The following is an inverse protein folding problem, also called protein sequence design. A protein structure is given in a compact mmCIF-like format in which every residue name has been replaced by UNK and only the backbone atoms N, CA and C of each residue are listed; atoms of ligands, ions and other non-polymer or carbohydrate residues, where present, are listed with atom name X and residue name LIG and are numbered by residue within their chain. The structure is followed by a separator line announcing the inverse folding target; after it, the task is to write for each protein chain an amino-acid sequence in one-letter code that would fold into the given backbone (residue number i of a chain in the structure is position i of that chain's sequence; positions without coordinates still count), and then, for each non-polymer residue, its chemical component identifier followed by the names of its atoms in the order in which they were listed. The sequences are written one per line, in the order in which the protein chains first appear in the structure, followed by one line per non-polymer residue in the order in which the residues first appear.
data_IF_671034597143
#
_entry.id   IF_671034597143
#
_cell.length_a   1.000
_cell.length_b   1.000
_cell.length_c   1.000
_cell.angle_alpha   90.00
_cell.angle_beta   90.00
_cell.angle_gamma   90.00
#
_symmetry.space_group_name_H-M   'P 1'
#
loop_
_entity.id
_entity.type
_entity.pdbx_description
1 polymer ?
#
# COMPACT_ATOMS: atom_id res chain seq x y z
N UNK A 1 -11.94 9.03 -15.60
CA UNK A 1 -12.98 7.02 -15.36
C UNK A 1 -12.25 6.45 -14.67
N UNK A 2 -12.73 6.03 -13.18
CA UNK A 2 -12.11 5.47 -12.36
C UNK A 2 -11.98 4.19 -12.89
N UNK A 3 -10.84 3.55 -12.90
CA UNK A 3 -10.85 2.28 -13.52
C UNK A 3 -11.28 1.66 -12.48
N UNK A 4 -12.67 0.46 -12.53
CA UNK A 4 -12.93 -0.43 -12.05
C UNK A 4 -11.65 -1.75 -10.82
N UNK A 5 -10.67 -1.48 -11.52
CA UNK A 5 -9.86 -2.55 -10.80
C UNK A 5 -8.52 -1.52 -10.06
N UNK A 6 -8.43 -0.69 -10.19
CA UNK A 6 -7.38 0.55 -9.52
C UNK A 6 -7.92 0.51 -7.80
N UNK A 7 -6.72 0.04 -6.89
CA UNK A 7 -6.34 -0.55 -5.71
C UNK A 7 -7.50 1.00 -4.98
N UNK A 8 -7.89 0.50 -4.27
CA UNK A 8 -8.61 1.87 -3.38
C UNK A 8 -7.24 2.48 -2.23
N UNK A 9 -7.97 3.56 -2.25
CA UNK A 9 -7.18 4.65 -1.49
C UNK A 9 -6.94 4.78 0.08
N UNK A 10 -6.08 5.04 0.82
CA UNK A 10 -6.36 4.77 2.11
C UNK A 10 -7.72 5.48 2.78
N UNK A 11 -8.43 6.55 2.21
CA UNK A 11 -9.41 7.21 2.30
C UNK A 11 -10.56 6.55 1.91
N UNK A 12 -10.82 5.89 1.24
CA UNK A 12 -11.55 4.44 0.53
C UNK A 12 -11.76 3.77 1.52
N UNK A 13 -10.41 2.83 2.21
CA UNK A 13 -10.87 2.11 3.13
C UNK A 13 -11.41 2.53 4.26
N UNK A 14 -10.82 3.74 5.06
CA UNK A 14 -11.42 4.49 5.99
C UNK A 14 -12.97 4.66 5.82
N UNK A 15 -13.11 5.31 4.90
CA UNK A 15 -14.77 5.58 4.47
C UNK A 15 -15.59 4.17 4.64
N UNK A 16 -15.20 2.99 4.18
CA UNK A 16 -16.12 1.68 4.36
C UNK A 16 -15.58 1.00 5.43
N UNK A 17 -14.56 1.59 6.55
CA UNK A 17 -14.67 1.40 7.69
C UNK A 17 -15.39 2.19 8.47
N UNK A 18 -15.90 3.30 8.41
CA UNK A 18 -16.77 3.97 8.78
C UNK A 18 -18.04 3.98 9.18
N UNK A 19 -18.41 3.67 7.35
CA UNK A 19 -19.58 3.22 7.22
C UNK A 19 -20.02 1.83 7.45
N UNK A 20 -19.32 0.94 8.17
CA UNK A 20 -19.49 -0.32 8.70
C UNK A 20 -19.53 -0.70 10.41
N UNK A 21 -18.80 0.34 10.64
CA UNK A 21 -18.79 0.72 12.14
C UNK A 21 -20.03 1.55 12.78
N UNK A 22 -21.06 2.82 11.43
CA UNK A 22 -21.52 3.22 12.23
C UNK A 22 -23.06 2.84 11.41
N UNK A 23 -23.25 2.21 10.61
CA UNK A 23 -24.36 1.94 9.61
C UNK A 23 -24.82 0.60 9.54
N UNK A 24 -23.97 -0.54 9.68
CA UNK A 24 -23.87 -1.37 9.42
C UNK A 24 -24.10 -2.46 11.09
N UNK A 25 -23.50 -1.95 12.17
CA UNK A 25 -23.70 -2.35 13.54
C UNK A 25 -24.81 -1.82 14.19
N UNK A 26 -25.81 -2.98 14.43
CA UNK A 26 -26.56 -2.44 15.59
C UNK A 26 -26.11 -2.59 16.93
N UNK A 27 -25.30 -1.69 17.69
CA UNK A 27 -24.81 -1.39 18.54
C UNK A 27 -25.95 -2.27 20.21
N UNK A 28 -27.51 -2.41 20.25
CA UNK A 28 -28.15 -2.56 20.74
C UNK A 28 -28.41 -3.76 20.86
N UNK A 29 -28.10 -4.44 19.70
CA UNK A 29 -27.91 -6.04 19.33
C UNK A 29 -27.02 -6.66 18.26
N UNK A 30 -25.72 -6.69 19.35
CA UNK A 30 -24.40 -7.15 18.86
C UNK A 30 -24.39 -8.48 18.22
N UNK A 31 -25.43 -9.33 18.94
CA UNK A 31 -25.64 -10.89 18.49
C UNK A 31 -25.58 -11.47 17.13
N UNK A 32 -26.33 -10.16 16.50
CA UNK A 32 -26.61 -10.07 14.79
C UNK A 32 -25.68 -9.91 13.99
N UNK A 33 -24.45 -9.73 15.03
CA UNK A 33 -23.28 -9.00 14.06
C UNK A 33 -22.65 -9.97 13.10
N UNK A 34 -22.97 -9.61 11.82
CA UNK A 34 -22.22 -10.59 10.78
C UNK A 34 -21.05 -10.87 10.91
N UNK A 35 -20.49 -11.82 11.37
CA UNK A 35 -19.20 -12.05 11.54
C UNK A 35 -18.05 -12.05 10.21
N UNK A 36 -18.79 -12.46 9.16
CA UNK A 36 -17.97 -12.37 7.83
C UNK A 36 -17.56 -10.90 7.62
N UNK A 37 -18.67 -10.10 7.45
CA UNK A 37 -18.71 -8.20 7.15
C UNK A 37 -17.20 -7.92 8.78
N UNK A 38 -17.88 -8.30 9.65
CA UNK A 38 -16.57 -8.24 10.60
C UNK A 38 -14.97 -8.38 10.59
N UNK A 39 -14.83 -9.66 10.19
CA UNK A 39 -13.71 -9.99 9.48
C UNK A 39 -13.03 -9.20 8.20
N UNK A 40 -14.00 -8.77 7.31
CA UNK A 40 -13.72 -7.80 6.42
C UNK A 40 -13.21 -6.83 6.87
N UNK A 41 -14.05 -5.64 8.02
CA UNK A 41 -13.24 -4.80 8.28
C UNK A 41 -12.43 -4.81 8.96
N UNK A 42 -11.81 -5.71 9.60
CA UNK A 42 -11.03 -5.95 10.49
C UNK A 42 -9.10 -5.92 9.91
N UNK A 43 -9.82 -7.09 8.52
CA UNK A 43 -8.93 -7.35 7.58
C UNK A 43 -8.48 -5.76 7.06
N UNK A 44 -8.61 -5.22 6.58
CA UNK A 44 -9.24 -3.52 5.99
C UNK A 44 -8.67 -2.60 7.00
N UNK A 45 -8.63 -2.86 8.33
CA UNK A 45 -8.03 -2.12 9.78
C UNK A 45 -6.67 -2.63 9.75
N UNK A 46 -6.29 -4.14 9.46
CA UNK A 46 -4.72 -4.67 10.36
C UNK A 46 -4.08 -4.03 8.42
N UNK A 47 -4.69 -3.85 7.71
CA UNK A 47 -3.92 -3.36 6.11
C UNK A 47 -3.37 -2.36 6.11
N UNK A 48 -4.15 -0.83 6.70
CA UNK A 48 -4.43 0.05 6.97
C UNK A 48 -2.95 0.84 8.07
N UNK A 49 -3.21 -0.30 9.23
CA UNK A 49 -2.35 0.05 10.47
C UNK A 49 -0.92 -0.27 9.66
N UNK A 50 -0.69 -1.35 9.05
CA UNK A 50 0.38 -1.63 8.47
C UNK A 50 1.37 -0.61 7.31
N UNK A 51 0.26 -0.08 6.62
CA UNK A 51 0.50 0.93 5.53
C UNK A 51 0.90 2.14 6.40
N UNK A 52 0.97 2.70 7.58
CA UNK A 52 0.92 3.77 8.16
C UNK A 52 2.17 3.84 9.16
N UNK A 53 2.50 2.10 9.81
CA UNK A 53 3.52 2.11 10.58
C UNK A 53 5.01 1.86 9.45
N UNK A 54 4.40 1.26 8.27
CA UNK A 54 5.71 0.95 7.21
C UNK A 54 5.73 1.86 6.48
N UNK A 55 4.99 3.19 6.22
CA UNK A 55 5.02 4.12 5.23
C UNK A 55 6.60 4.51 5.25
N UNK A 56 7.12 5.09 6.61
CA UNK A 56 8.21 5.58 6.29
C UNK A 56 9.34 5.35 6.10
N UNK A 57 9.28 4.07 6.32
CA UNK A 57 10.64 2.81 6.29
C UNK A 57 10.16 2.54 4.23
N UNK A 58 9.44 2.04 3.76
CA UNK A 58 9.17 2.29 2.55
C UNK A 58 9.74 3.68 1.73
N UNK A 59 9.09 4.69 2.38
CA UNK A 59 9.83 5.77 1.89
C UNK A 59 11.31 6.12 1.61
N UNK A 60 12.03 5.58 2.91
CA UNK A 60 13.18 5.47 2.92
C UNK A 60 14.37 5.00 2.26
N UNK A 61 13.71 3.26 2.02
CA UNK A 61 14.19 2.37 1.00
C UNK A 61 14.01 2.97 -0.55
N UNK A 62 13.13 3.58 -0.80
CA UNK A 62 12.89 4.61 -1.93
C UNK A 62 14.07 5.36 -2.14
N UNK A 63 14.12 6.29 -1.02
CA UNK A 63 14.95 7.52 -1.40
C UNK A 63 16.53 6.76 -1.44
N UNK A 64 17.02 5.56 -0.93
CA UNK A 64 18.33 5.08 -0.73
C UNK A 64 18.26 4.58 -2.34
N UNK A 65 17.25 3.53 -2.48
CA UNK A 65 17.72 2.22 -3.72
C UNK A 65 17.70 3.24 -4.86
N UNK A 66 16.96 5.03 -5.07
CA UNK A 66 17.15 5.94 -5.92
C UNK A 66 18.46 6.46 -5.91
N UNK A 67 19.15 6.84 -4.72
CA UNK A 67 20.29 7.10 -4.66
C UNK A 67 21.31 6.71 -4.93
N UNK A 68 20.91 5.41 -5.08
CA UNK A 68 22.27 4.00 -5.65
C UNK A 68 21.99 4.24 -7.03
N UNK A 69 20.90 4.55 -8.03
CA UNK A 69 20.68 4.22 -9.68
C UNK A 69 20.25 5.14 -9.96
N UNK A 70 20.07 6.28 -9.50
CA UNK A 70 20.39 7.71 -9.99
C UNK A 70 20.75 9.18 -9.52
N UNK A 71 21.55 8.74 -8.67
CA UNK A 71 22.51 9.57 -7.94
C UNK A 71 21.76 10.85 -6.84
N UNK A 72 20.30 10.77 -7.28
CA UNK A 72 19.67 11.33 -6.34
C UNK A 72 18.60 10.85 -5.50
N UNK A 73 18.17 11.74 -4.28
CA UNK A 73 17.09 11.25 -3.76
C UNK A 73 15.94 11.37 -4.55
N UNK A 74 14.79 10.29 -4.46
CA UNK A 74 13.35 10.55 -4.92
C UNK A 74 12.22 10.50 -3.96
N UNK A 75 11.72 11.66 -3.39
CA UNK A 75 11.03 10.99 -2.09
C UNK A 75 9.59 10.31 -2.50
N UNK A 76 9.08 10.62 -3.79
CA UNK A 76 7.77 10.38 -3.88
C UNK A 76 7.13 9.22 -5.38
N UNK A 77 6.72 8.33 -5.19
CA UNK A 77 6.06 8.15 -6.60
C UNK A 77 6.08 8.55 -8.01
N UNK A 78 5.51 10.07 -7.60
CA UNK A 78 4.84 10.59 -8.89
C UNK A 78 6.62 11.26 -9.69
N UNK A 79 7.71 11.52 -8.49
CA UNK A 79 8.65 12.14 -9.05
C UNK A 79 9.27 10.98 -9.95
N UNK A 80 9.63 9.55 -9.59
CA UNK A 80 9.95 8.75 -10.11
C UNK A 80 9.23 8.11 -11.21
N UNK A 81 7.73 8.48 -11.55
CA UNK A 81 7.16 8.26 -12.58
C UNK A 81 7.34 9.32 -13.51
N UNK A 82 7.65 10.60 -13.28
CA UNK A 82 8.34 10.91 -14.34
C UNK A 82 9.68 11.17 -14.81
N UNK A 83 10.66 10.90 -13.63
CA UNK A 83 11.96 10.01 -14.15
C UNK A 83 12.24 8.92 -15.33
N UNK A 84 11.22 7.84 -14.57
CA UNK A 84 10.72 6.80 -15.89
C UNK A 84 10.46 7.20 -17.06
N UNK A 85 9.60 7.96 -17.42
CA UNK A 85 9.01 8.46 -18.40
C UNK A 85 9.79 9.39 -19.63
N UNK A 86 11.33 9.86 -18.94
CA UNK A 86 11.99 10.45 -19.72
C UNK A 86 13.52 9.68 -20.42
N UNK A 87 13.04 8.18 -20.17
CA UNK A 87 13.80 7.10 -20.67
C UNK A 87 15.33 7.34 -20.91
N UNK A 88 15.52 7.78 -19.51
CA UNK A 88 16.91 8.38 -19.50
C UNK A 88 18.33 7.21 -18.70
N UNK A 89 17.57 5.94 -18.46
CA UNK A 89 18.52 4.74 -17.75
C UNK A 89 18.64 3.86 -18.70
N UNK A 90 19.50 2.86 -18.05
CA UNK A 90 19.63 1.28 -18.21
C UNK A 90 18.59 0.40 -17.87
N UNK A 91 18.27 -0.89 -18.62
CA UNK A 91 17.14 -1.60 -18.18
C UNK A 91 17.64 -2.26 -17.26
N UNK A 92 18.64 -3.04 -17.04
CA UNK A 92 18.91 -3.84 -16.07
C UNK A 92 18.59 -3.44 -14.53
N UNK A 93 19.91 -2.23 -14.86
CA UNK A 93 19.52 -1.30 -13.07
C UNK A 93 18.22 -1.19 -12.98
N UNK A 94 17.47 -0.69 -13.79
CA UNK A 94 15.85 -0.36 -13.64
C UNK A 94 14.96 -1.84 -13.02
N UNK A 95 15.45 -2.62 -13.52
CA UNK A 95 14.62 -3.87 -13.50
C UNK A 95 14.87 -4.14 -11.89
N UNK A 96 16.49 -4.35 -11.99
CA UNK A 96 16.72 -4.58 -10.18
C UNK A 96 16.24 -3.69 -9.16
N UNK A 97 16.29 -2.13 -9.29
CA UNK A 97 15.55 -1.37 -8.67
C UNK A 97 14.21 -1.30 -8.23
N UNK A 98 13.26 -1.85 -9.51
CA UNK A 98 11.52 -1.90 -9.71
C UNK A 98 11.23 -3.34 -8.61
N UNK A 99 12.29 -4.25 -8.98
CA UNK A 99 12.27 -5.72 -8.16
C UNK A 99 12.39 -5.21 -6.62
N UNK A 100 13.17 -4.77 -6.43
CA UNK A 100 13.06 -4.64 -4.95
C UNK A 100 12.16 -3.42 -4.21
N UNK A 101 12.00 -2.49 -5.25
CA UNK A 101 10.63 -1.84 -4.25
C UNK A 101 9.48 -2.79 -4.12
N UNK A 102 9.42 -3.66 -5.39
CA UNK A 102 7.97 -4.45 -5.22
C UNK A 102 8.31 -5.02 -4.16
N UNK A 103 9.16 -6.08 -3.81
CA UNK A 103 8.96 -6.91 -2.70
C UNK A 103 9.20 -6.28 -1.31
N UNK A 104 9.95 -4.88 -1.21
CA UNK A 104 9.08 -4.21 0.23
C UNK A 104 8.11 -4.13 0.50
N UNK A 105 7.32 -3.45 -1.03
CA UNK A 105 5.79 -3.03 -0.85
C UNK A 105 5.33 -4.49 -0.32
N UNK A 106 5.14 -5.48 -1.17
CA UNK A 106 4.62 -6.46 -1.00
C UNK A 106 4.98 -7.35 0.95
N UNK A 107 6.24 -7.08 1.41
CA UNK A 107 6.38 -7.18 2.83
C UNK A 107 5.23 -6.58 3.24
N UNK A 108 5.44 -5.27 3.65
CA UNK A 108 4.31 -4.10 3.98
C UNK A 108 2.81 -4.52 3.88
N UNK A 109 2.18 -5.14 2.61
CA UNK A 109 1.31 -5.50 1.93
C UNK A 109 0.62 -6.60 2.53
N UNK A 110 0.94 -7.30 2.49
CA UNK A 110 0.77 -8.98 3.13
C UNK A 110 2.14 -9.87 3.35
N UNK A 111 2.65 -9.72 4.78
CA UNK A 111 3.75 -10.40 5.22
C UNK A 111 4.37 -11.83 5.04
N UNK A 112 2.74 -12.62 5.05
CA UNK A 112 2.44 -13.76 4.40
C UNK A 112 3.41 -14.59 3.32
N UNK A 113 3.14 -13.69 2.49
CA UNK A 113 3.59 -14.10 1.00
C UNK A 113 5.22 -14.46 0.81
N UNK A 114 5.91 -14.24 1.92
CA UNK A 114 7.42 -14.46 2.46
C UNK A 114 8.05 -15.12 3.54
N UNK A 115 6.81 -16.01 4.01
CA UNK A 115 7.23 -17.01 4.60
C UNK A 115 7.39 -18.39 4.19
N UNK A 116 8.41 -18.92 3.64
CA UNK A 116 8.37 -20.43 3.35
C UNK A 116 8.17 -21.38 4.13
#
# INVERSE_FOLDING_TARGET
MKVFFDRPTKKELMDVLHHFFLNEIDYENLQEINIFKLRIALNIFKILKREIRYEKELIKKLEDLSLKLFKQKIPSKNDLTKIIKNEGFESAPMEDFLFELAKEKLLIDNPAYLKD
#
